data_IF_560525829899
#
_entry.id   IF_560525829899
#
_cell.length_a   1.000
_cell.length_b   1.000
_cell.length_c   1.000
_cell.angle_alpha   90.00
_cell.angle_beta   90.00
_cell.angle_gamma   90.00
#
_symmetry.space_group_name_H-M   'P 1'
#
loop_
_entity.id
_entity.type
_entity.pdbx_description
1 polymer ?
#
# COMPACT_ATOMS: atom_id res chain seq x y z
N UNK A 1 31.79 2.08 55.53
CA UNK A 1 30.59 1.80 54.83
C UNK A 1 31.56 2.61 53.59
N UNK A 2 31.70 1.70 52.35
CA UNK A 2 31.74 2.11 51.29
C UNK A 2 30.86 1.79 50.19
N UNK A 3 29.76 2.66 49.70
CA UNK A 3 28.66 2.14 48.69
C UNK A 3 29.36 2.04 47.53
N UNK A 4 29.59 1.01 46.76
CA UNK A 4 29.96 0.86 45.20
C UNK A 4 28.79 1.30 44.70
N UNK A 5 29.73 1.90 43.54
CA UNK A 5 28.01 2.43 42.54
C UNK A 5 28.10 1.22 41.66
N UNK A 6 26.88 0.94 40.86
CA UNK A 6 26.37 0.05 40.07
C UNK A 6 26.47 1.04 38.78
N UNK A 7 27.97 1.40 37.97
CA UNK A 7 27.38 1.53 36.74
C UNK A 7 27.43 0.39 36.02
N UNK A 8 25.76 0.61 35.68
CA UNK A 8 25.26 -0.08 34.75
C UNK A 8 25.71 0.40 33.08
N UNK A 9 26.62 -0.74 32.56
CA UNK A 9 27.20 -0.63 31.10
C UNK A 9 26.41 -0.02 30.15
N UNK A 10 26.51 0.49 29.18
CA UNK A 10 25.73 1.13 28.28
C UNK A 10 26.31 -0.15 26.98
N UNK A 11 25.58 -1.03 26.76
CA UNK A 11 25.43 -2.18 25.12
C UNK A 11 25.72 -1.25 23.68
N UNK A 12 26.43 -1.11 23.08
CA UNK A 12 26.29 -0.66 22.36
C UNK A 12 25.57 -1.52 21.17
N UNK A 13 25.15 -1.04 20.13
CA UNK A 13 24.04 -1.87 18.84
C UNK A 13 25.18 -3.03 18.35
N UNK A 14 26.63 -2.56 17.83
CA UNK A 14 27.56 -3.56 17.44
C UNK A 14 27.81 -4.84 18.65
N UNK A 15 27.79 -4.16 19.87
CA UNK A 15 28.28 -5.29 21.24
C UNK A 15 27.18 -6.16 21.35
N UNK A 16 25.59 -5.71 20.76
CA UNK A 16 24.52 -6.38 20.78
C UNK A 16 24.17 -7.06 20.01
N UNK A 17 24.55 -6.55 18.72
CA UNK A 17 24.33 -7.92 17.52
C UNK A 17 25.61 -8.70 17.25
N UNK A 18 26.47 -8.56 18.33
CA UNK A 18 27.87 -9.74 18.36
C UNK A 18 27.46 -10.82 19.56
N UNK A 19 26.35 -10.20 20.23
CA UNK A 19 25.64 -11.18 21.41
C UNK A 19 24.41 -12.31 20.84
N UNK A 20 24.07 -11.41 19.70
CA UNK A 20 22.59 -11.71 19.08
C UNK A 20 23.44 -12.87 18.71
N UNK A 21 24.55 -12.38 17.52
CA UNK A 21 25.18 -14.04 16.95
C UNK A 21 25.49 -14.92 17.24
N UNK A 22 25.73 -14.64 18.92
CA UNK A 22 26.67 -15.99 19.22
C UNK A 22 25.80 -16.74 20.35
N UNK A 23 24.26 -16.17 20.29
CA UNK A 23 23.07 -16.67 20.79
C UNK A 23 22.28 -17.73 19.99
N UNK A 24 22.56 -19.21 21.10
CA UNK A 24 22.14 -20.11 19.57
C UNK A 24 21.01 -19.99 20.00
N UNK A 25 20.34 -19.76 21.26
CA UNK A 25 18.53 -19.51 20.92
C UNK A 25 17.90 -18.31 19.56
N UNK A 26 18.61 -17.08 19.64
CA UNK A 26 18.49 -16.08 18.92
C UNK A 26 18.46 -16.96 17.53
N UNK A 27 19.78 -17.34 17.05
CA UNK A 27 20.27 -18.10 15.89
C UNK A 27 19.06 -19.02 15.43
N UNK A 28 18.11 -19.59 16.12
CA UNK A 28 17.31 -20.90 16.14
C UNK A 28 15.77 -19.96 15.65
N UNK A 29 15.45 -18.66 16.46
CA UNK A 29 14.83 -18.06 16.60
C UNK A 29 14.32 -17.55 15.07
N UNK A 30 15.23 -16.58 14.78
CA UNK A 30 15.70 -16.02 13.21
C UNK A 30 15.68 -17.02 11.86
N UNK A 31 16.47 -18.49 12.10
CA UNK A 31 16.00 -19.09 11.31
C UNK A 31 14.64 -19.85 11.41
N UNK A 32 14.24 -19.88 11.98
CA UNK A 32 12.55 -20.46 11.60
C UNK A 32 11.51 -18.99 11.24
N UNK A 33 11.96 -17.78 11.60
CA UNK A 33 11.39 -16.72 11.39
C UNK A 33 11.36 -16.45 9.78
N UNK A 34 12.74 -16.97 9.29
CA UNK A 34 13.27 -16.72 7.95
C UNK A 34 12.50 -17.99 6.54
N UNK A 35 12.79 -18.95 7.35
CA UNK A 35 12.28 -20.31 6.69
C UNK A 35 10.97 -20.42 6.56
N UNK A 36 10.28 -19.59 7.47
CA UNK A 36 8.35 -18.70 7.46
C UNK A 36 8.52 -18.28 6.14
N UNK A 37 9.04 -16.92 6.42
CA UNK A 37 9.25 -15.74 5.58
C UNK A 37 9.63 -16.42 3.76
N UNK A 38 10.40 -17.09 3.89
CA UNK A 38 10.96 -18.18 2.66
C UNK A 38 9.60 -18.65 1.75
N UNK A 39 8.57 -19.84 2.44
CA UNK A 39 7.85 -20.58 2.54
C UNK A 39 6.35 -19.28 2.02
N UNK A 40 6.17 -18.24 2.48
CA UNK A 40 5.36 -17.16 2.36
C UNK A 40 5.98 -16.69 0.86
N UNK A 41 6.86 -16.01 0.99
CA UNK A 41 7.92 -15.46 -0.60
C UNK A 41 7.35 -16.42 -1.79
N UNK A 42 7.76 -17.90 -1.45
CA UNK A 42 7.37 -19.04 -2.50
C UNK A 42 5.93 -18.97 -2.93
N UNK A 43 4.92 -19.03 -2.09
CA UNK A 43 3.96 -19.23 -2.16
C UNK A 43 3.22 -17.85 -3.08
N UNK A 44 3.60 -16.75 -2.60
CA UNK A 44 3.56 -15.77 -3.14
C UNK A 44 3.67 -15.41 -4.54
N UNK A 45 5.25 -15.64 -4.72
CA UNK A 45 5.71 -15.65 -6.12
C UNK A 45 4.94 -16.85 -7.39
N UNK A 46 4.69 -17.86 -6.37
CA UNK A 46 3.65 -18.65 -7.29
C UNK A 46 2.71 -18.18 -8.31
N UNK A 47 2.35 -17.38 -7.17
CA UNK A 47 0.47 -16.98 -7.31
C UNK A 47 0.65 -15.55 -8.36
N UNK A 48 2.17 -14.88 -8.50
CA UNK A 48 2.10 -13.62 -9.18
C UNK A 48 2.27 -14.46 -10.55
N UNK A 49 3.08 -15.89 -10.88
CA UNK A 49 3.76 -16.43 -12.14
C UNK A 49 2.24 -15.72 -13.07
N UNK A 50 0.80 -15.91 -13.09
CA UNK A 50 0.19 -15.60 -14.30
C UNK A 50 0.04 -14.37 -14.39
N UNK A 51 0.21 -13.78 -13.96
CA UNK A 51 0.28 -12.28 -14.01
C UNK A 51 1.65 -11.55 -14.75
N UNK A 52 2.80 -12.61 -13.94
CA UNK A 52 4.15 -11.85 -14.42
C UNK A 52 3.92 -12.55 -16.16
N UNK A 53 3.58 -13.57 -16.09
CA UNK A 53 3.41 -14.02 -17.85
C UNK A 53 2.56 -13.45 -18.56
N UNK A 54 1.49 -12.85 -18.21
CA UNK A 54 0.44 -12.11 -19.17
C UNK A 54 1.30 -10.62 -19.06
N UNK A 55 1.92 -10.15 -18.24
CA UNK A 55 3.23 -8.69 -18.69
C UNK A 55 3.73 -9.16 -19.49
N UNK A 56 4.67 -10.32 -19.35
CA UNK A 56 5.75 -10.39 -20.52
C UNK A 56 5.16 -10.27 -22.19
N UNK A 57 3.83 -10.95 -22.11
CA UNK A 57 3.57 -11.11 -23.18
C UNK A 57 3.00 -9.92 -23.70
N UNK A 58 3.12 -8.79 -23.47
CA UNK A 58 3.03 -7.06 -23.70
C UNK A 58 4.08 -6.47 -23.21
N UNK A 59 5.34 -7.00 -23.56
CA UNK A 59 6.94 -6.61 -23.38
C UNK A 59 7.52 -5.80 -22.25
N UNK A 60 6.57 -6.26 -21.15
CA UNK A 60 7.02 -5.73 -19.91
C UNK A 60 7.72 -7.14 -18.74
N UNK A 61 8.98 -6.76 -18.85
CA UNK A 61 9.78 -8.12 -18.28
C UNK A 61 10.11 -7.38 -16.84
N UNK A 62 8.85 -8.13 -15.96
CA UNK A 62 9.42 -8.01 -14.19
C UNK A 62 9.76 -9.32 -13.65
N UNK A 63 9.82 -9.44 -12.43
CA UNK A 63 9.80 -10.91 -11.94
C UNK A 63 8.91 -10.85 -10.46
N UNK A 64 8.03 -9.72 -10.59
CA UNK A 64 7.30 -9.58 -9.76
C UNK A 64 6.12 -8.53 -9.68
N UNK A 65 4.96 -8.28 -9.72
CA UNK A 65 3.90 -7.17 -9.48
C UNK A 65 4.93 -6.23 -9.20
N UNK A 66 5.34 -6.51 -7.78
CA UNK A 66 5.93 -5.37 -7.02
C UNK A 66 6.82 -4.50 -7.64
N UNK A 67 7.65 -5.14 -8.74
CA UNK A 67 9.19 -4.10 -9.45
C UNK A 67 8.18 -2.89 -9.96
N UNK A 68 6.84 -3.20 -10.56
CA UNK A 68 6.18 -2.00 -11.37
C UNK A 68 5.81 -1.21 -10.24
N UNK A 69 5.69 -1.28 -8.80
CA UNK A 69 5.35 -0.36 -8.30
C UNK A 69 6.69 0.67 -7.99
N UNK A 70 7.75 -0.02 -8.01
CA UNK A 70 8.87 0.94 -7.74
C UNK A 70 9.83 1.17 -9.02
N UNK A 71 9.16 1.45 -9.77
CA UNK A 71 9.57 1.65 -11.05
C UNK A 71 9.36 3.15 -11.45
N UNK A 72 10.35 3.83 -11.88
CA UNK A 72 9.41 5.34 -12.57
C UNK A 72 9.54 5.30 -14.20
N UNK A 73 9.65 4.07 -14.82
CA UNK A 73 9.17 3.90 -15.95
C UNK A 73 8.17 3.72 -16.09
N UNK A 74 7.42 4.57 -17.12
CA UNK A 74 5.95 4.33 -17.61
C UNK A 74 5.86 2.68 -18.28
N UNK A 75 4.83 1.62 -18.07
CA UNK A 75 4.33 1.33 -18.55
C UNK A 75 2.78 0.79 -18.95
N UNK A 76 2.18 2.04 -19.64
CA UNK A 76 0.86 1.72 -20.59
C UNK A 76 0.66 0.33 -20.73
N UNK A 77 0.85 -0.61 -21.22
CA UNK A 77 1.11 -1.71 -22.00
C UNK A 77 0.28 -2.58 -20.79
N UNK A 78 1.21 -2.55 -19.49
CA UNK A 78 0.94 -3.50 -18.61
C UNK A 78 -0.82 -2.53 -17.89
N UNK A 79 -1.25 -1.99 -17.73
CA UNK A 79 -2.43 -1.53 -17.17
C UNK A 79 -4.14 -2.66 -17.61
N UNK A 80 -3.81 -2.23 -18.93
CA UNK A 80 -5.24 -3.24 -19.04
C UNK A 80 -4.95 -4.69 -18.53
N UNK A 81 -3.81 -5.54 -18.34
CA UNK A 81 -3.66 -6.65 -17.87
C UNK A 81 -3.69 -6.74 -16.53
N UNK A 82 -2.81 -5.66 -15.49
CA UNK A 82 -2.94 -5.48 -14.34
C UNK A 82 -4.65 -5.66 -14.19
N UNK A 83 -5.57 -4.50 -14.62
CA UNK A 83 -6.47 -4.31 -14.59
C UNK A 83 -7.74 -5.79 -14.28
N UNK A 84 -7.51 -6.47 -15.72
CA UNK A 84 -7.87 -7.82 -15.81
C UNK A 84 -7.80 -8.72 -14.81
N UNK A 85 -6.29 -9.02 -14.01
CA UNK A 85 -6.23 -9.78 -12.96
C UNK A 85 -6.98 -9.22 -11.83
N UNK A 86 -6.83 -8.27 -11.21
CA UNK A 86 -7.55 -7.39 -10.10
C UNK A 86 -8.89 -7.29 -10.50
N UNK A 87 -9.27 -7.60 -11.81
CA UNK A 87 -10.91 -8.06 -11.86
C UNK A 87 -11.28 -9.36 -11.87
N UNK A 88 -10.25 -10.24 -11.85
CA UNK A 88 -10.13 -11.90 -12.17
C UNK A 88 -10.30 -12.26 -10.36
N UNK A 89 -9.55 -11.88 -9.49
CA UNK A 89 -9.68 -11.82 -8.02
C UNK A 89 -8.82 -13.01 -8.35
N UNK A 90 -9.21 -13.93 -6.57
CA UNK A 90 -8.71 -14.86 -6.12
C UNK A 90 -7.26 -15.17 -6.03
N UNK A 91 -6.19 -13.69 -5.81
CA UNK A 91 -5.22 -14.06 -5.55
C UNK A 91 -5.42 -13.99 -3.99
N UNK A 92 -3.87 -14.13 -3.36
CA UNK A 92 -3.76 -13.83 -1.85
C UNK A 92 -3.36 -12.28 -1.65
N UNK A 93 -4.08 -11.97 -0.42
CA UNK A 93 -4.35 -10.01 -0.64
C UNK A 93 -3.14 -9.80 -0.66
N UNK A 94 -2.07 -10.23 -0.33
CA UNK A 94 -0.52 -9.07 -0.52
C UNK A 94 -0.52 -8.93 -2.00
N UNK A 95 -0.67 -10.10 -3.21
CA UNK A 95 -0.72 -9.84 -4.28
C UNK A 95 -1.58 -9.15 -5.32
N UNK A 96 -2.96 -9.15 -4.55
CA UNK A 96 -4.30 -8.27 -4.59
C UNK A 96 -3.49 -6.90 -4.48
N UNK A 97 -3.33 -6.39 -3.49
CA UNK A 97 -2.26 -5.33 -2.80
C UNK A 97 -1.98 -4.49 -3.86
N UNK A 98 -0.96 -5.53 -4.14
CA UNK A 98 0.44 -5.48 -5.26
C UNK A 98 0.09 -4.68 -7.02
N UNK A 99 -1.17 -5.58 -7.53
CA UNK A 99 -2.10 -4.98 -8.82
C UNK A 99 -2.26 -3.88 -8.18
N UNK A 100 -2.98 -3.74 -7.07
CA UNK A 100 -3.98 -2.49 -7.27
C UNK A 100 -2.94 -1.39 -6.95
N UNK A 101 -1.87 -1.42 -6.51
CA UNK A 101 -0.68 -0.46 -6.03
C UNK A 101 -0.04 -0.62 -7.81
N UNK A 102 0.50 -1.41 -8.15
CA UNK A 102 0.70 -0.65 -9.36
C UNK A 102 -0.49 -0.06 -10.32
N UNK A 103 -1.57 -0.18 -10.43
CA UNK A 103 -2.61 0.65 -10.77
C UNK A 103 -2.43 1.89 -10.47
N UNK A 104 -1.64 2.59 -9.43
CA UNK A 104 -1.74 3.45 -8.83
C UNK A 104 -0.59 4.86 -9.57
N UNK A 105 -1.21 4.87 -10.83
CA UNK A 105 -0.62 5.85 -12.07
C UNK A 105 -1.69 6.93 -12.64
N UNK A 106 -1.27 8.13 -13.17
CA UNK A 106 -2.75 8.27 -13.45
C UNK A 106 -3.20 7.95 -14.85
N UNK A 107 -2.45 7.41 -15.69
CA UNK A 107 -3.05 7.08 -16.70
C UNK A 107 -4.16 5.81 -16.98
N UNK A 108 -4.22 5.44 -15.32
CA UNK A 108 -5.10 4.17 -15.23
C UNK A 108 -6.96 4.51 -14.92
N UNK A 109 -7.20 6.22 -15.24
CA UNK A 109 -8.07 6.95 -15.38
C UNK A 109 -9.17 6.28 -15.75
N UNK A 110 -8.81 5.62 -16.65
CA UNK A 110 -9.63 4.62 -17.97
C UNK A 110 -10.06 3.53 -17.06
N UNK A 111 -9.35 2.79 -16.00
CA UNK A 111 -9.93 1.86 -15.45
C UNK A 111 -11.05 2.30 -14.15
N UNK A 112 -11.57 3.76 -13.62
CA UNK A 112 -11.91 4.06 -12.60
C UNK A 112 -13.09 3.52 -11.92
N UNK A 113 -14.24 3.48 -13.07
CA UNK A 113 -15.39 2.88 -12.10
C UNK A 113 -14.83 1.14 -11.84
N UNK A 114 -14.23 0.57 -12.62
CA UNK A 114 -13.89 -1.24 -12.33
C UNK A 114 -12.99 -0.39 -10.69
N UNK A 115 -12.15 -0.38 -10.93
CA UNK A 115 -11.38 0.33 -9.60
C UNK A 115 -12.31 0.77 -8.17
N UNK A 116 -13.54 1.50 -8.58
CA UNK A 116 -14.37 1.59 -7.81
C UNK A 116 -15.18 0.60 -6.94
N UNK A 117 -15.41 -0.02 -8.31
CA UNK A 117 -16.49 -1.51 -7.93
C UNK A 117 -15.77 -2.40 -7.25
N UNK A 118 -14.65 -2.46 -7.27
CA UNK A 118 -13.66 -3.70 -7.14
C UNK A 118 -13.50 -3.43 -5.29
N UNK A 119 -13.32 -1.59 -5.07
CA UNK A 119 -12.95 -1.37 -3.86
C UNK A 119 -13.97 -1.53 -2.69
N UNK A 120 -15.17 -1.14 -3.22
CA UNK A 120 -16.20 -1.38 -2.55
C UNK A 120 -16.41 -2.58 -2.23
N UNK A 121 -16.10 -4.00 -3.07
CA UNK A 121 -16.47 -5.10 -2.82
C UNK A 121 -15.28 -5.70 -1.81
N UNK A 122 -14.35 -5.36 -1.80
CA UNK A 122 -12.87 -5.70 -1.42
C UNK A 122 -13.06 -6.33 -0.22
N UNK A 123 -12.29 -7.54 -0.02
CA UNK A 123 -12.57 -8.37 1.03
C UNK A 123 -11.37 -8.79 1.92
N UNK A 124 -10.55 -8.66 1.72
CA UNK A 124 -9.31 -8.10 2.21
C UNK A 124 -8.76 -6.79 2.42
N UNK A 125 -7.73 -6.82 3.56
CA UNK A 125 -7.26 -5.34 3.89
C UNK A 125 -6.16 -5.09 2.93
N UNK A 126 -5.34 -5.70 2.27
CA UNK A 126 -4.11 -5.51 1.00
C UNK A 126 -5.33 -4.99 -0.03
N UNK A 127 -6.24 -5.93 -0.80
CA UNK A 127 -7.06 -5.42 -1.77
C UNK A 127 -7.38 -4.20 -1.66
N UNK A 128 -8.38 -3.84 -0.17
CA UNK A 128 -8.51 -2.83 -0.15
C UNK A 128 -7.77 -1.52 -0.33
N UNK A 129 -6.94 -1.81 0.63
CA UNK A 129 -5.57 -0.78 0.53
C UNK A 129 -5.00 -0.19 -1.06
N UNK A 130 -4.63 -1.73 -1.73
CA UNK A 130 -4.17 -1.24 -3.43
C UNK A 130 -5.01 -0.67 -4.20
N UNK A 131 -6.48 -0.94 -4.26
CA UNK A 131 -7.43 -0.33 -4.52
C UNK A 131 -7.78 1.48 -4.43
N UNK A 132 -7.54 1.38 -2.91
CA UNK A 132 -7.50 3.21 -2.35
C UNK A 132 -6.48 3.80 -3.10
N UNK A 133 -5.50 3.42 -2.96
CA UNK A 133 -4.19 3.61 -3.59
C UNK A 133 -4.34 3.92 -4.92
N UNK A 134 -4.61 3.72 -5.83
CA UNK A 134 -5.18 3.19 -7.45
C UNK A 134 -6.27 4.28 -7.70
N UNK A 135 -7.30 4.52 -7.16
CA UNK A 135 -8.54 5.26 -7.08
C UNK A 135 -7.68 6.79 -6.55
N UNK A 136 -7.08 7.22 -5.45
CA UNK A 136 -6.50 8.25 -5.33
C UNK A 136 -5.53 8.90 -6.03
N UNK A 137 -4.81 8.40 -6.84
CA UNK A 137 -3.95 8.31 -8.33
C UNK A 137 -4.33 8.53 -9.28
N UNK A 138 -5.71 8.08 -9.77
CA UNK A 138 -5.92 8.01 -11.32
C UNK A 138 -7.17 8.78 -11.40
N UNK A 139 -7.34 9.55 -10.10
CA UNK A 139 -8.43 10.62 -9.57
C UNK A 139 -8.12 11.39 -11.14
N UNK A 140 -9.26 12.53 -11.57
CA UNK A 140 -9.32 13.32 -12.05
C UNK A 140 -10.38 14.38 -11.12
N UNK A 141 -10.41 16.05 -11.54
CA UNK A 141 -11.60 16.24 -11.08
C UNK A 141 -13.19 16.12 -11.27
N UNK A 142 -12.98 15.44 -12.08
CA UNK A 142 -14.47 14.51 -12.64
C UNK A 142 -14.99 13.28 -11.38
N UNK A 143 -13.96 12.84 -10.54
CA UNK A 143 -14.19 12.43 -9.95
C UNK A 143 -13.85 12.45 -8.55
N UNK A 144 -14.14 14.18 -7.88
CA UNK A 144 -14.25 14.98 -6.86
C UNK A 144 -15.01 14.22 -5.81
N UNK A 145 -16.66 14.38 -6.44
CA UNK A 145 -17.47 13.66 -5.42
C UNK A 145 -17.75 12.28 -5.44
N UNK A 146 -17.49 11.45 -6.23
CA UNK A 146 -16.90 10.24 -6.20
C UNK A 146 -16.21 9.94 -4.46
N UNK A 147 -14.79 10.89 -4.79
CA UNK A 147 -13.82 10.76 -3.61
C UNK A 147 -14.10 11.15 -2.56
N UNK A 148 -14.91 12.35 -2.46
CA UNK A 148 -15.57 12.66 -1.44
C UNK A 148 -17.14 11.60 -0.49
N UNK A 149 -17.56 10.98 -1.92
CA UNK A 149 -18.53 9.51 -1.20
C UNK A 149 -17.65 8.62 -0.42
N UNK A 150 -16.73 8.25 -1.34
CA UNK A 150 -16.14 6.85 -0.76
C UNK A 150 -15.11 7.42 1.06
N UNK A 151 -15.05 8.64 0.84
CA UNK A 151 -14.13 9.44 1.72
C UNK A 151 -15.13 9.25 3.17
N UNK A 152 -16.45 9.35 3.26
CA UNK A 152 -17.39 9.49 3.63
C UNK A 152 -18.38 7.69 4.17
N UNK A 153 -17.64 6.46 3.19
CA UNK A 153 -18.65 5.71 3.46
C UNK A 153 -17.80 4.53 4.72
N UNK A 154 -18.39 4.40 5.77
CA UNK A 154 -17.82 4.40 7.22
C UNK A 154 -18.21 2.74 6.79
N UNK A 155 -18.44 2.15 6.44
CA UNK A 155 -18.85 0.48 5.81
C UNK A 155 -16.87 0.18 5.68
N UNK A 156 -16.20 1.20 4.95
CA UNK A 156 -14.54 1.29 4.49
C UNK A 156 -13.60 1.48 5.69
N UNK A 157 -12.56 0.77 5.77
CA UNK A 157 -11.77 0.73 6.71
C UNK A 157 -10.57 2.24 6.76
N UNK A 158 -9.82 2.52 7.31
CA UNK A 158 -8.81 3.64 7.51
C UNK A 158 -7.97 4.01 6.09
N UNK A 159 -8.21 3.23 5.20
CA UNK A 159 -7.88 2.81 3.96
C UNK A 159 -8.68 4.28 3.41
N UNK A 160 -9.30 4.34 3.34
CA UNK A 160 -10.34 5.77 2.84
C UNK A 160 -9.39 7.38 3.11
N UNK A 161 -8.82 6.86 3.61
CA UNK A 161 -7.73 8.33 4.61
C UNK A 161 -6.77 8.73 2.96
N UNK A 162 -6.45 7.45 1.96
CA UNK A 162 -5.67 8.22 0.66
C UNK A 162 -6.61 9.30 0.13
N UNK A 163 -7.88 9.04 -0.07
CA UNK A 163 -9.06 9.94 -0.55
C UNK A 163 -8.77 11.37 -0.30
N UNK A 164 -7.89 12.10 1.18
CA UNK A 164 -7.77 13.33 1.97
C UNK A 164 -6.59 13.94 0.53
N UNK A 165 -5.66 13.70 0.54
CA UNK A 165 -4.83 14.25 -0.90
C UNK A 165 -5.21 14.41 -2.06
N UNK A 166 -5.84 13.40 -2.62
CA UNK A 166 -6.56 13.16 -4.14
C UNK A 166 -7.93 14.47 -3.80
N UNK A 167 -8.67 14.65 -3.27
CA UNK A 167 -9.58 15.57 -3.30
C UNK A 167 -9.00 16.40 -3.10
N UNK A 168 -8.05 16.90 -2.49
CA UNK A 168 -7.07 18.31 -2.03
C UNK A 168 -6.43 18.44 -3.66
N UNK A 169 -5.83 17.71 -3.94
CA UNK A 169 -5.20 18.15 -5.38
C UNK A 169 -6.39 18.54 -6.73
N UNK A 170 -7.65 17.00 -6.36
CA UNK A 170 -8.57 17.25 -8.20
C UNK A 170 -9.72 18.40 -7.70
N UNK A 171 -9.71 18.67 -6.44
CA UNK A 171 -10.75 19.03 -5.96
C UNK A 171 -10.77 20.97 -5.25
N UNK A 172 -9.45 21.46 -6.47
CA UNK A 172 -9.34 22.63 -5.74
C UNK A 172 -9.84 23.46 -4.71
N UNK A 173 -10.63 24.72 -5.03
CA UNK A 173 -11.64 25.65 -3.74
C UNK A 173 -12.25 24.82 -2.96
N UNK A 174 -13.34 23.78 -3.55
CA UNK A 174 -14.28 22.63 -3.14
C UNK A 174 -13.48 21.72 -2.15
N UNK A 175 -12.47 21.24 -3.07
CA UNK A 175 -11.52 20.10 -2.46
C UNK A 175 -11.24 20.84 -1.02
N UNK A 176 -10.74 21.90 -0.53
CA UNK A 176 -9.72 22.79 0.26
C UNK A 176 -10.77 22.63 1.45
N UNK A 177 -12.23 23.30 1.38
CA UNK A 177 -13.39 23.04 1.98
C UNK A 177 -13.72 21.64 2.87
N UNK A 178 -13.52 20.96 1.88
CA UNK A 178 -13.87 19.39 2.43
C UNK A 178 -12.82 19.27 3.59
N UNK A 179 -11.56 19.46 3.47
CA UNK A 179 -10.36 19.24 4.30
C UNK A 179 -10.54 20.60 5.14
N UNK A 180 -11.17 21.16 5.56
CA UNK A 180 -11.54 22.51 6.59
C UNK A 180 -12.59 22.09 7.32
N UNK A 181 -13.08 21.21 7.10
CA UNK A 181 -14.54 20.61 7.38
C UNK A 181 -13.91 19.60 8.61
N UNK A 182 -12.96 18.86 7.90
CA UNK A 182 -12.62 17.51 8.27
C UNK A 182 -11.13 17.57 10.25
N UNK A 183 -11.16 19.19 9.85
CA UNK A 183 -10.15 19.44 11.01
C UNK A 183 -10.29 19.32 12.16
N UNK A 184 -11.25 19.26 12.61
CA UNK A 184 -12.08 18.34 14.18
C UNK A 184 -12.28 16.99 13.97
N UNK A 185 -11.95 16.32 12.80
CA UNK A 185 -12.45 14.84 12.48
C UNK A 185 -11.62 14.09 13.84
N UNK A 186 -12.24 13.62 14.44
CA UNK A 186 -11.22 12.04 15.27
C UNK A 186 -9.83 11.68 14.69
N UNK A 187 -10.59 11.08 13.24
CA UNK A 187 -9.99 10.27 12.33
C UNK A 187 -9.31 10.78 11.36
N UNK A 188 -9.52 12.33 10.89
CA UNK A 188 -9.00 12.89 9.51
C UNK A 188 -8.31 13.86 10.38
N UNK A 189 -8.62 14.83 11.79
CA UNK A 189 -8.26 15.95 11.61
C UNK A 189 -6.95 16.35 11.98
N UNK A 190 -6.11 15.28 11.75
CA UNK A 190 -4.37 15.43 11.95
C UNK A 190 -3.98 15.89 10.37
N UNK A 191 -4.23 14.40 9.66
CA UNK A 191 -3.91 14.53 8.47
C UNK A 191 -4.24 16.09 7.45
N UNK A 192 -5.71 16.34 7.95
CA UNK A 192 -6.67 17.44 7.00
C UNK A 192 -5.81 18.70 6.83
N UNK A 193 -5.52 18.81 8.25
CA UNK A 193 -4.66 20.01 9.10
C UNK A 193 -3.27 20.06 8.26
N UNK A 194 -2.60 18.77 8.30
CA UNK A 194 -1.04 18.88 7.54
C UNK A 194 -1.12 19.07 5.86
N UNK A 195 -2.34 18.38 5.08
CA UNK A 195 -2.71 18.70 3.91
C UNK A 195 -3.04 20.38 3.62
N UNK A 196 -3.63 21.06 4.57
CA UNK A 196 -4.07 22.60 4.35
C UNK A 196 -2.84 23.36 4.44
N UNK A 197 -1.81 22.94 5.19
CA UNK A 197 -0.13 23.91 4.99
C UNK A 197 0.12 23.69 4.09
N UNK A 198 0.41 22.47 3.13
CA UNK A 198 0.83 22.44 2.31
C UNK A 198 0.29 22.93 0.93
#
# INVERSE_FOLDING_TARGET
MSTQKKSSKRTTAAELMAQLQNDPEYQRKMQEEEAERQVRVQELSRAEQPIVADLRSVGVEVDSVWDLVNTSVPYPAALPVLLKHLQLGGYPDRVMESLGSALAVRPAVFAWDALRELYLKAGGRGEEEGLAVALAASATDKHLQALIKLLNDDSRSDTRGHFLRAIKRVGGQEGRQVLESLKSDPMWGKEARALLKS
#
